data_IF_704268427083
#
_entry.id   IF_704268427083
#
_cell.length_a   1.000
_cell.length_b   1.000
_cell.length_c   1.000
_cell.angle_alpha   90.00
_cell.angle_beta   90.00
_cell.angle_gamma   90.00
#
_symmetry.space_group_name_H-M   'P 1'
#
loop_
_entity.id
_entity.type
_entity.pdbx_description
1 polymer ?
#
# COMPACT_ATOMS: atom_id res chain seq x y z
N UNK A 1 -6.75 7.69 -19.46
CA UNK A 1 -7.87 7.99 -18.39
C UNK A 1 -7.36 7.28 -17.17
N UNK A 2 -6.84 8.83 -16.15
CA UNK A 2 -6.44 8.44 -15.09
C UNK A 2 -6.96 8.81 -13.66
N UNK A 3 -7.92 7.58 -13.40
CA UNK A 3 -9.21 7.91 -12.00
C UNK A 3 -7.76 7.79 -11.07
N UNK A 4 -7.97 8.48 -10.14
CA UNK A 4 -7.28 8.95 -8.78
C UNK A 4 -7.32 7.42 -8.50
N UNK A 5 -8.50 6.74 -7.98
CA UNK A 5 -9.12 5.47 -7.18
C UNK A 5 -8.08 4.72 -7.69
N UNK A 6 -8.38 4.47 -9.27
CA UNK A 6 -7.08 3.32 -9.74
C UNK A 6 -5.43 3.57 -9.58
N UNK A 7 -5.11 4.59 -9.03
CA UNK A 7 -3.33 4.70 -8.59
C UNK A 7 -3.31 4.68 -7.26
N UNK A 8 -4.47 5.22 -6.49
CA UNK A 8 -4.25 5.24 -4.65
C UNK A 8 -4.49 3.44 -4.64
N UNK A 9 -5.30 3.42 -4.57
CA UNK A 9 -5.81 1.57 -4.18
C UNK A 9 -4.81 0.40 -4.28
N UNK A 10 -4.06 0.45 -5.81
CA UNK A 10 -2.76 -0.32 -5.51
C UNK A 10 -1.59 0.11 -4.79
N UNK A 11 -1.44 1.54 -4.59
CA UNK A 11 -0.66 1.93 -3.77
C UNK A 11 -0.77 1.39 -2.18
N UNK A 12 -2.06 1.85 -1.84
CA UNK A 12 -2.44 1.67 -0.51
C UNK A 12 -2.02 0.03 -0.26
N UNK A 13 -2.50 -0.70 -1.04
CA UNK A 13 -2.40 -2.23 -1.15
C UNK A 13 -1.06 -2.55 -0.63
N UNK A 14 0.22 -2.40 -1.53
CA UNK A 14 1.34 -1.95 -0.93
C UNK A 14 1.63 -1.84 0.63
N UNK A 15 1.63 -0.45 0.51
CA UNK A 15 1.81 -0.30 1.77
C UNK A 15 0.97 -1.21 3.25
N UNK A 16 0.25 -1.33 2.93
CA UNK A 16 -0.30 -2.26 3.85
C UNK A 16 0.26 -3.21 4.16
N UNK A 17 0.32 -4.33 3.04
CA UNK A 17 1.46 -5.34 3.18
C UNK A 17 2.55 -5.60 3.58
N UNK A 18 3.37 -4.11 3.47
CA UNK A 18 4.22 -3.97 4.18
C UNK A 18 4.36 -3.57 5.66
N UNK A 19 3.30 -2.84 5.89
CA UNK A 19 2.99 -2.55 7.30
C UNK A 19 2.70 -4.00 8.19
N UNK A 20 2.08 -4.70 7.66
CA UNK A 20 1.39 -5.67 8.25
C UNK A 20 2.65 -6.98 8.36
N UNK A 21 3.80 -6.74 7.88
CA UNK A 21 4.78 -7.59 7.65
C UNK A 21 5.79 -6.38 8.51
N UNK A 22 5.66 -5.87 9.19
CA UNK A 22 6.53 -5.32 10.23
C UNK A 22 8.19 -4.36 8.57
N UNK A 23 7.93 -4.65 7.60
CA UNK A 23 8.82 -4.28 6.63
C UNK A 23 9.22 -2.22 6.92
N UNK A 24 7.89 -1.97 7.01
CA UNK A 24 7.77 -0.37 7.09
C UNK A 24 6.97 -0.38 8.86
N UNK A 25 7.15 0.58 9.11
CA UNK A 25 6.19 1.32 10.35
C UNK A 25 5.89 2.50 10.28
N UNK A 26 4.78 3.16 10.67
CA UNK A 26 3.70 4.00 10.60
C UNK A 26 4.31 5.46 10.66
N UNK A 27 5.41 5.08 11.70
CA UNK A 27 6.38 6.30 12.39
C UNK A 27 7.47 6.58 11.05
N UNK A 28 7.42 6.02 10.08
CA UNK A 28 7.91 6.73 9.20
C UNK A 28 7.31 7.70 7.86
N UNK A 29 6.48 8.18 8.11
CA UNK A 29 5.41 8.82 8.13
C UNK A 29 5.25 8.88 6.74
N UNK A 30 4.56 7.84 6.24
CA UNK A 30 4.00 8.10 4.78
C UNK A 30 2.67 8.49 4.70
N UNK A 31 3.11 9.92 3.75
CA UNK A 31 1.96 10.51 3.51
C UNK A 31 1.24 10.23 2.77
N UNK A 32 -0.12 10.81 2.69
CA UNK A 32 -1.09 10.04 1.55
C UNK A 32 -0.94 10.93 0.30
N UNK A 33 -0.42 12.02 0.46
CA UNK A 33 -0.15 13.28 -0.46
C UNK A 33 1.66 12.61 -1.35
N UNK A 34 2.66 12.17 -0.40
CA UNK A 34 3.40 11.08 -0.80
C UNK A 34 3.19 9.90 -1.59
N UNK A 35 2.09 9.22 -1.48
CA UNK A 35 1.54 8.43 -2.86
C UNK A 35 0.71 8.41 -3.71
N UNK A 36 0.13 10.16 -3.66
CA UNK A 36 -0.49 10.50 -4.67
C UNK A 36 0.50 11.35 -5.75
N UNK A 37 1.13 11.51 -5.42
CA UNK A 37 2.20 12.91 -6.19
C UNK A 37 3.37 12.18 -6.71
N UNK A 38 3.65 10.91 -5.65
CA UNK A 38 4.70 10.22 -6.52
C UNK A 38 4.49 9.42 -7.89
N UNK A 39 5.61 9.30 -8.74
CA UNK A 39 5.33 8.93 -9.90
C UNK A 39 5.62 7.43 -9.53
N UNK A 40 4.47 6.49 -10.66
CA UNK A 40 4.49 4.77 -10.35
C UNK A 40 6.08 3.88 -10.87
N UNK A 41 7.29 4.77 -11.01
CA UNK A 41 8.51 4.80 -11.20
C UNK A 41 9.19 4.54 -9.30
N UNK A 42 9.20 5.95 -9.01
CA UNK A 42 9.67 6.16 -7.76
C UNK A 42 8.77 5.58 -6.70
N UNK A 43 7.47 5.23 -7.18
CA UNK A 43 6.77 4.01 -5.86
C UNK A 43 7.38 2.76 -6.27
N UNK A 44 7.33 2.37 -6.99
CA UNK A 44 7.92 0.35 -7.28
C UNK A 44 9.12 0.61 -7.06
N UNK A 45 10.58 1.68 -6.90
CA UNK A 45 11.56 1.55 -6.34
C UNK A 45 11.74 1.40 -5.12
N UNK A 46 10.99 2.66 -4.69
CA UNK A 46 10.93 2.59 -3.04
C UNK A 46 10.54 1.63 -1.75
N UNK A 47 9.19 0.76 -2.76
CA UNK A 47 7.73 0.32 -2.05
C UNK A 47 7.60 -1.13 -2.17
N UNK A 48 8.01 -1.06 -3.72
CA UNK A 48 8.22 -2.49 -4.46
C UNK A 48 9.27 -3.23 -4.35
N UNK A 49 10.34 -2.87 -5.40
CA UNK A 49 11.90 -3.24 -5.83
C UNK A 49 12.34 -4.12 -4.21
N UNK A 50 12.09 -2.54 -3.86
CA UNK A 50 13.14 -2.95 -2.18
C UNK A 50 12.68 -4.03 -1.57
N UNK A 51 11.35 -4.23 -1.60
CA UNK A 51 10.98 -5.37 -0.51
C UNK A 51 10.31 -6.58 -1.44
N UNK A 52 10.89 -6.48 -2.73
CA UNK A 52 10.42 -7.87 -3.57
C UNK A 52 10.82 -8.99 -3.37
N UNK A 53 12.14 -8.99 -2.39
CA UNK A 53 12.66 -10.22 -1.90
C UNK A 53 11.89 -10.93 -0.78
N UNK A 54 11.29 -10.09 0.26
CA UNK A 54 10.64 -10.71 0.97
C UNK A 54 9.36 -10.50 0.68
N UNK A 55 8.61 -10.43 -0.32
CA UNK A 55 7.70 -10.28 -0.55
C UNK A 55 7.54 -10.19 -1.74
N UNK A 56 7.77 -11.37 -2.96
CA UNK A 56 7.53 -11.50 -4.37
C UNK A 56 6.38 -10.65 -4.81
N UNK A 57 4.92 -11.08 -4.33
CA UNK A 57 4.16 -10.51 -5.10
C UNK A 57 3.30 -9.64 -4.38
N UNK A 58 4.16 -8.33 -4.16
CA UNK A 58 4.16 -6.73 -4.03
C UNK A 58 4.17 -6.10 -5.97
N UNK A 59 4.61 -7.12 -6.27
CA UNK A 59 4.34 -6.34 -7.88
C UNK A 59 3.22 -7.30 -8.62
N UNK A 60 2.68 -7.56 -8.20
CA UNK A 60 1.12 -8.49 -8.72
C UNK A 60 0.15 -7.62 -7.71
N UNK A 61 0.09 -7.34 -6.49
CA UNK A 61 -0.60 -6.22 -5.86
C UNK A 61 -0.60 -4.90 -6.43
N UNK A 62 0.20 -4.71 -7.18
CA UNK A 62 0.86 -2.77 -7.35
C UNK A 62 0.04 -2.83 -8.91
N UNK A 63 -0.08 -4.08 -9.73
CA UNK A 63 -0.95 -3.95 -10.69
C UNK A 63 -1.99 -4.41 -10.79
N UNK A 64 -2.64 -4.92 -9.32
CA UNK A 64 -4.24 -5.67 -9.10
C UNK A 64 -4.57 -6.87 -9.70
N UNK A 65 -3.49 -7.46 -9.78
CA UNK A 65 -3.56 -8.95 -10.37
C UNK A 65 -3.77 -9.64 -9.05
N UNK A 66 -3.48 -8.99 -7.88
CA UNK A 66 -3.61 -10.10 -6.75
C UNK A 66 -3.52 -9.38 -5.32
N UNK A 67 -4.84 -9.84 -4.68
CA UNK A 67 -5.67 -9.23 -3.34
C UNK A 67 -4.96 -9.48 -2.32
N UNK A 68 -4.65 -8.21 -0.81
CA UNK A 68 -4.33 -8.90 0.00
C UNK A 68 -4.40 -10.37 0.78
N UNK A 69 -6.17 -10.34 0.81
CA UNK A 69 -6.73 -11.95 0.63
C UNK A 69 -6.48 -12.80 0.51
N UNK A 70 -5.53 -12.93 -0.58
CA UNK A 70 -5.06 -14.28 -1.37
C UNK A 70 -3.60 -14.33 -0.46
N UNK A 71 -3.06 -13.31 -0.59
CA UNK A 71 -1.40 -13.00 0.28
C UNK A 71 -2.05 -13.79 1.93
N UNK A 72 -2.63 -14.50 2.27
CA UNK A 72 -3.25 -15.05 3.68
C UNK A 72 -3.42 -14.11 4.67
N UNK A 73 -3.63 -12.90 4.46
CA UNK A 73 -3.65 -11.65 5.27
C UNK A 73 -5.24 -11.19 5.33
N UNK A 74 -5.88 -12.05 6.19
CA UNK A 74 -7.41 -11.98 6.87
C UNK A 74 -6.70 -10.49 7.68
N UNK A 75 -7.95 -9.21 7.44
CA UNK A 75 -8.00 -8.79 8.41
C UNK A 75 -9.47 -8.37 8.79
N UNK A 76 -9.97 -8.54 10.02
CA UNK A 76 -10.84 -8.49 10.30
C UNK A 76 -11.74 -6.54 10.17
N UNK A 77 -12.21 -6.30 10.38
CA UNK A 77 -12.47 -4.47 9.64
C UNK A 77 -12.43 -4.26 11.50
N UNK A 78 -11.35 -3.62 11.55
CA UNK A 78 -11.39 -3.01 12.66
C UNK A 78 -11.91 -1.44 12.27
N UNK A 79 -13.69 -1.02 12.13
CA UNK A 79 -13.93 0.04 12.44
C UNK A 79 -13.35 1.20 13.48
N UNK A 80 -12.43 2.30 12.68
CA UNK A 80 -11.82 3.28 13.49
C UNK A 80 -12.14 4.28 12.33
N UNK A 81 -13.43 5.08 12.31
CA UNK A 81 -13.69 6.52 12.22
C UNK A 81 -13.77 7.01 13.71
N UNK A 82 -12.39 7.22 14.02
CA UNK A 82 -12.10 8.40 15.14
C UNK A 82 -12.63 9.77 14.23
N UNK A 83 -13.95 10.52 13.77
CA UNK A 83 -14.65 11.75 13.77
C UNK A 83 -12.80 13.06 14.34
N UNK A 84 -12.51 13.43 13.52
CA UNK A 84 -12.06 14.84 13.72
C UNK A 84 -13.18 15.90 13.40
N UNK A 85 -13.57 16.35 15.17
CA UNK A 85 -14.90 17.18 15.06
C UNK A 85 -14.15 18.59 14.77
N UNK A 86 -14.92 19.15 14.06
CA UNK A 86 -14.87 20.86 13.94
C UNK A 86 -14.55 21.82 14.82
#
# INVERSE_FOLDING_TARGET
MYSLERRIIPRCSVIRVLLSKGLINEENKICLSSLVINSNKHFLDTFVTKYQDHVPQLLNIFHGKMTIGELGLEFEPQSVMKNCSA
#
